data_IF_583083434605
#
_entry.id   IF_583083434605
#
_cell.length_a   1.000
_cell.length_b   1.000
_cell.length_c   1.000
_cell.angle_alpha   90.00
_cell.angle_beta   90.00
_cell.angle_gamma   90.00
#
_symmetry.space_group_name_H-M   'P 1'
#
loop_
_entity.id
_entity.type
_entity.pdbx_description
1 polymer ?
#
# COMPACT_ATOMS: atom_id res chain seq x y z
N UNK A 1 -17.69 -37.88 5.77
CA UNK A 1 -16.61 -37.63 5.92
C UNK A 1 -16.29 -37.03 5.24
N UNK A 2 -16.02 -35.47 5.21
CA UNK A 2 -16.04 -34.25 4.42
C UNK A 2 -14.43 -33.90 4.41
N UNK A 3 -14.39 -32.75 4.37
CA UNK A 3 -12.75 -32.11 4.15
C UNK A 3 -11.73 -32.78 5.26
N UNK A 4 -10.65 -33.36 4.65
CA UNK A 4 -9.72 -33.88 6.12
C UNK A 4 -8.39 -32.95 5.67
N UNK A 5 -7.69 -33.40 6.70
CA UNK A 5 -6.55 -32.58 6.98
C UNK A 5 -5.29 -33.68 6.97
N UNK A 6 -5.67 -35.07 6.80
CA UNK A 6 -4.84 -36.02 6.59
C UNK A 6 -3.32 -35.62 5.66
N UNK A 7 -2.12 -36.07 5.63
CA UNK A 7 -1.36 -36.40 5.04
C UNK A 7 -1.15 -37.22 3.74
N UNK A 8 -1.49 -37.93 3.99
CA UNK A 8 -1.78 -39.41 3.14
C UNK A 8 -2.26 -39.15 1.68
N UNK A 9 -3.06 -38.33 1.16
CA UNK A 9 -3.88 -38.22 -0.20
C UNK A 9 -2.65 -37.25 -0.65
N UNK A 10 -2.01 -36.58 -0.13
CA UNK A 10 -1.02 -36.04 -0.80
C UNK A 10 0.11 -37.25 -1.32
N UNK A 11 1.01 -36.15 -2.52
CA UNK A 11 2.37 -37.33 -3.20
C UNK A 11 3.60 -36.86 -2.02
N UNK A 12 4.60 -38.06 -2.31
CA UNK A 12 5.37 -37.73 -1.56
C UNK A 12 6.75 -36.64 -1.87
N UNK A 13 7.76 -36.67 -1.20
CA UNK A 13 8.48 -35.75 -1.79
C UNK A 13 8.98 -36.33 -2.92
N UNK A 14 9.83 -37.56 -3.36
CA UNK A 14 10.02 -37.92 -4.27
C UNK A 14 9.02 -37.63 -5.99
N UNK A 15 7.71 -37.25 -5.19
CA UNK A 15 6.57 -37.02 -6.22
C UNK A 15 6.17 -38.66 -6.45
N UNK A 16 6.16 -39.74 -5.93
CA UNK A 16 5.44 -40.75 -5.81
C UNK A 16 4.30 -40.72 -5.15
N UNK A 17 3.53 -41.25 -6.25
CA UNK A 17 1.65 -41.43 -5.14
C UNK A 17 2.21 -42.04 -3.98
N UNK A 18 1.23 -41.92 -3.14
CA UNK A 18 1.14 -42.92 -1.97
C UNK A 18 -0.34 -43.89 -1.68
N UNK A 19 -0.40 -45.17 -1.74
CA UNK A 19 -1.28 -45.82 -1.75
C UNK A 19 -1.99 -45.66 -0.14
N UNK A 20 -3.39 -45.63 -0.08
CA UNK A 20 -4.23 -45.31 1.26
C UNK A 20 -3.93 -46.04 1.70
N UNK A 21 -3.48 -45.80 3.16
CA UNK A 21 -3.74 -46.98 4.45
C UNK A 21 -4.35 -47.55 4.80
N UNK A 22 -5.59 -46.19 5.23
CA UNK A 22 -6.91 -46.14 6.04
C UNK A 22 -8.10 -45.40 5.08
N UNK A 23 -9.54 -45.93 5.92
CA UNK A 23 -10.23 -44.75 5.40
C UNK A 23 -10.40 -43.30 6.63
N UNK A 24 -10.23 -42.05 5.50
CA UNK A 24 -10.52 -40.98 6.29
C UNK A 24 -10.72 -41.28 8.15
N UNK A 25 -10.39 -40.20 8.95
CA UNK A 25 -10.33 -40.92 10.46
C UNK A 25 -11.19 -39.43 11.02
N UNK A 26 -12.11 -39.34 11.85
CA UNK A 26 -12.63 -38.18 12.55
C UNK A 26 -11.36 -37.25 12.97
N UNK A 27 -10.57 -37.56 13.75
CA UNK A 27 -9.25 -36.31 14.34
C UNK A 27 -8.28 -35.91 13.09
N UNK A 28 -8.47 -36.27 11.62
CA UNK A 28 -8.29 -35.57 10.64
C UNK A 28 -8.85 -34.64 10.32
N UNK A 29 -10.41 -34.46 11.01
CA UNK A 29 -11.42 -33.82 10.26
C UNK A 29 -11.24 -32.30 9.59
N UNK A 30 -11.33 -31.39 8.71
CA UNK A 30 -11.31 -30.05 8.59
C UNK A 30 -12.77 -29.83 8.37
N UNK A 31 -12.75 -28.45 9.18
CA UNK A 31 -14.67 -28.28 8.36
C UNK A 31 -14.43 -26.94 7.09
N UNK A 32 -15.42 -26.51 6.46
CA UNK A 32 -15.91 -25.32 5.76
C UNK A 32 -15.25 -23.89 6.60
N UNK A 33 -14.45 -23.17 5.89
CA UNK A 33 -14.51 -21.97 6.23
C UNK A 33 -15.48 -20.99 6.79
N UNK A 34 -14.88 -20.12 7.74
CA UNK A 34 -16.30 -19.11 8.34
C UNK A 34 -16.67 -17.96 7.53
N UNK A 35 -15.57 -17.69 6.73
CA UNK A 35 -15.46 -16.24 5.75
C UNK A 35 -16.42 -15.06 6.26
N UNK A 36 -16.11 -15.20 7.45
CA UNK A 36 -16.69 -13.71 8.16
C UNK A 36 -16.59 -12.66 7.54
N UNK A 37 -17.91 -11.94 7.33
CA UNK A 37 -18.06 -10.80 6.42
C UNK A 37 -19.06 -9.25 8.00
N UNK A 38 -18.30 -8.23 7.35
CA UNK A 38 -18.53 -6.84 8.25
C UNK A 38 -20.30 -7.10 8.35
N UNK A 39 -20.73 -6.41 9.29
CA UNK A 39 -22.11 -7.10 9.22
C UNK A 39 -22.74 -7.28 11.11
N UNK A 40 -24.31 -7.21 11.23
CA UNK A 40 -24.41 -7.66 12.78
C UNK A 40 -24.06 -8.66 13.16
N UNK A 41 -23.62 -8.81 14.81
CA UNK A 41 -22.79 -9.73 15.11
C UNK A 41 -23.55 -11.08 14.97
N UNK A 42 -23.40 -11.90 14.30
CA UNK A 42 -23.42 -13.38 14.46
C UNK A 42 -22.51 -14.43 14.69
N UNK A 43 -22.44 -15.19 15.28
CA UNK A 43 -21.67 -15.93 15.69
C UNK A 43 -22.16 -17.19 16.18
N UNK A 44 -21.55 -18.66 15.33
CA UNK A 44 -22.48 -19.80 15.71
C UNK A 44 -21.25 -20.96 16.46
N UNK A 45 -21.78 -21.35 17.62
CA UNK A 45 -20.61 -22.13 18.86
C UNK A 45 -20.40 -23.86 17.62
N UNK A 46 -19.15 -24.13 17.75
CA UNK A 46 -18.60 -25.33 17.14
C UNK A 46 -18.17 -26.06 18.42
N UNK A 47 -18.83 -27.05 18.48
CA UNK A 47 -18.20 -28.20 19.70
C UNK A 47 -16.88 -28.84 18.79
N UNK A 48 -15.93 -29.15 18.99
CA UNK A 48 -14.30 -29.48 18.88
C UNK A 48 -14.12 -30.62 19.68
N UNK A 49 -12.96 -31.17 19.50
CA UNK A 49 -11.98 -32.53 19.82
C UNK A 49 -12.61 -32.07 21.13
N UNK A 50 -12.74 -32.94 22.31
CA UNK A 50 -12.22 -32.96 23.79
C UNK A 50 -13.56 -31.85 24.51
N UNK A 51 -14.93 -32.13 23.71
CA UNK A 51 -15.73 -31.31 24.26
C UNK A 51 -16.02 -29.73 23.97
N UNK A 52 -14.43 -29.42 23.82
CA UNK A 52 -14.13 -28.10 23.62
C UNK A 52 -14.89 -27.02 22.18
N UNK A 53 -15.46 -25.89 22.80
CA UNK A 53 -16.38 -25.26 22.37
C UNK A 53 -15.76 -23.96 21.53
N UNK A 54 -15.47 -23.72 20.05
CA UNK A 54 -15.24 -22.45 18.88
C UNK A 54 -15.98 -21.81 18.91
N UNK A 55 -15.51 -20.71 18.63
CA UNK A 55 -16.82 -19.49 18.46
C UNK A 55 -16.62 -18.79 16.84
N UNK A 56 -17.55 -19.27 15.90
CA UNK A 56 -17.35 -18.93 14.95
C UNK A 56 -18.54 -17.74 13.96
N UNK A 57 -17.67 -16.31 14.19
CA UNK A 57 -17.67 -15.59 13.70
C UNK A 57 -18.38 -15.64 12.08
N UNK A 58 -19.41 -15.33 11.96
CA UNK A 58 -20.37 -15.23 10.43
C UNK A 58 -20.11 -13.38 10.19
N UNK A 59 -20.45 -12.81 10.96
CA UNK A 59 -20.83 -11.22 10.42
C UNK A 59 -20.21 -10.90 12.32
N UNK A 60 -19.77 -9.81 11.71
CA UNK A 60 -18.86 -8.72 13.17
C UNK A 60 -18.90 -7.35 12.10
N UNK A 61 -19.40 -6.38 13.13
CA UNK A 61 -19.47 -5.11 12.40
C UNK A 61 -18.71 -4.01 13.62
N UNK A 62 -18.40 -4.90 14.67
CA UNK A 62 -17.30 -4.22 15.74
C UNK A 62 -16.02 -5.07 16.15
N UNK A 63 -15.08 -4.29 17.06
CA UNK A 63 -13.88 -5.00 17.27
C UNK A 63 -13.40 -4.26 18.30
N UNK A 64 -12.23 -4.71 19.01
CA UNK A 64 -11.63 -4.17 20.02
C UNK A 64 -10.27 -4.18 19.62
N UNK A 65 -10.09 -2.66 18.99
CA UNK A 65 -8.58 -2.16 18.39
C UNK A 65 -7.55 -1.31 19.69
N UNK A 66 -6.41 -1.81 19.48
CA UNK A 66 -5.52 -1.46 20.37
C UNK A 66 -4.77 -0.28 19.90
N UNK A 67 -4.58 1.09 20.44
CA UNK A 67 -3.65 2.06 20.17
C UNK A 67 -2.65 1.87 20.70
N UNK A 68 -1.18 1.34 20.37
CA UNK A 68 -0.24 0.46 20.49
C UNK A 68 1.10 1.95 21.46
N UNK A 69 1.07 3.26 20.22
CA UNK A 69 1.76 4.38 21.26
C UNK A 69 1.25 4.74 22.80
N UNK A 70 0.16 5.03 22.85
CA UNK A 70 -1.24 5.47 24.22
C UNK A 70 -1.76 4.20 24.78
N UNK A 71 -1.11 3.00 24.80
CA UNK A 71 -1.27 1.94 25.17
C UNK A 71 -3.06 2.22 25.84
N UNK A 72 -4.09 2.17 24.99
CA UNK A 72 -5.61 2.30 24.97
C UNK A 72 -6.19 1.33 24.29
N UNK A 73 -6.97 1.06 24.13
CA UNK A 73 -7.89 -0.09 23.52
C UNK A 73 -9.29 0.23 23.63
N UNK A 74 -9.92 0.45 22.71
CA UNK A 74 -11.27 0.83 22.70
C UNK A 74 -12.21 -0.05 21.67
N UNK A 75 -13.22 -0.42 21.81
CA UNK A 75 -13.99 -0.95 21.07
C UNK A 75 -14.48 -0.06 19.94
N UNK A 76 -14.71 -0.44 18.67
CA UNK A 76 -15.03 0.68 17.81
C UNK A 76 -15.70 -0.18 16.91
N UNK A 77 -16.32 0.70 15.73
CA UNK A 77 -17.42 0.05 14.42
C UNK A 77 -15.98 -0.28 13.33
N UNK A 78 -15.97 -1.41 12.64
CA UNK A 78 -15.43 -1.64 11.33
C UNK A 78 -16.06 -1.41 9.83
N UNK A 79 -15.43 -0.50 9.41
CA UNK A 79 -16.26 0.11 8.36
C UNK A 79 -16.10 -0.83 7.20
N UNK A 80 -14.46 -0.83 6.72
CA UNK A 80 -14.61 -1.13 5.44
C UNK A 80 -13.06 -2.48 5.69
N UNK A 81 -13.22 -3.49 4.48
CA UNK A 81 -11.46 -3.92 4.52
C UNK A 81 -10.88 -3.70 3.46
N UNK A 82 -9.72 -2.54 3.65
CA UNK A 82 -8.93 -1.93 2.47
C UNK A 82 -7.68 -3.02 1.86
N UNK A 83 -7.16 -3.68 2.51
CA UNK A 83 -6.13 -4.21 2.11
C UNK A 83 -5.86 -6.05 2.64
N UNK A 84 -5.66 -6.92 1.90
CA UNK A 84 -5.57 -8.24 2.30
C UNK A 84 -4.23 -8.70 1.81
N UNK A 85 -2.90 -8.81 2.74
CA UNK A 85 -1.91 -9.73 2.00
C UNK A 85 -2.20 -10.94 1.29
N UNK A 86 -2.62 -11.82 1.71
CA UNK A 86 -2.71 -13.65 0.98
C UNK A 86 -3.89 -13.57 0.09
N UNK A 87 -4.59 -12.99 -0.08
CA UNK A 87 -5.90 -12.79 -1.43
C UNK A 87 -6.44 -11.59 -1.29
N UNK A 88 -6.93 -10.54 -2.76
CA UNK A 88 -7.14 -9.44 -3.01
C UNK A 88 -8.98 -9.62 -2.93
N UNK A 89 -9.42 -10.70 -3.16
CA UNK A 89 -10.59 -11.34 -3.65
C UNK A 89 -11.26 -11.33 -1.40
N UNK A 90 -10.44 -11.57 -1.16
CA UNK A 90 -11.04 -10.97 0.47
C UNK A 90 -11.21 -9.80 0.47
N UNK A 91 -10.55 -8.75 -0.25
CA UNK A 91 -10.62 -7.30 0.40
C UNK A 91 -12.18 -6.87 -1.03
N UNK A 92 -12.75 -7.84 -1.95
CA UNK A 92 -13.80 -7.48 -2.59
C UNK A 92 -14.95 -7.79 -1.54
N UNK A 93 -14.57 -9.10 -1.13
CA UNK A 93 -16.01 -9.51 -0.76
C UNK A 93 -15.75 -9.08 0.83
N UNK A 94 -15.11 -8.23 1.11
CA UNK A 94 -15.33 -7.64 2.87
C UNK A 94 -15.33 -8.85 3.73
N UNK A 95 -14.26 -9.72 3.73
CA UNK A 95 -13.92 -11.27 4.54
C UNK A 95 -12.73 -10.51 5.33
N UNK A 96 -13.40 -10.43 6.57
CA UNK A 96 -12.44 -10.34 7.83
C UNK A 96 -11.67 -11.80 8.45
N UNK A 97 -10.47 -11.19 8.22
CA UNK A 97 -8.81 -12.46 8.29
C UNK A 97 -8.25 -11.75 9.03
N UNK A 98 -7.32 -12.63 9.94
CA UNK A 98 -6.22 -12.26 10.64
C UNK A 98 -5.02 -11.49 9.44
N UNK A 99 -4.65 -10.59 9.58
CA UNK A 99 -3.65 -10.17 9.05
C UNK A 99 -4.15 -8.82 7.77
N UNK A 100 -5.51 -9.05 7.62
CA UNK A 100 -6.21 -7.72 7.05
C UNK A 100 -6.51 -6.57 7.55
N UNK A 101 -5.49 -5.53 6.62
CA UNK A 101 -5.86 -4.16 7.01
C UNK A 101 -7.42 -3.53 6.50
N UNK A 102 -8.06 -2.74 7.54
CA UNK A 102 -9.08 -2.34 7.14
C UNK A 102 -9.14 -1.26 7.68
N UNK A 103 -9.87 -0.30 7.53
CA UNK A 103 -10.79 1.26 8.16
C UNK A 103 -11.63 0.96 9.34
N UNK A 104 -11.34 1.31 10.45
CA UNK A 104 -12.33 1.41 11.37
C UNK A 104 -12.84 3.01 12.33
N UNK A 105 -13.78 2.85 12.96
CA UNK A 105 -14.01 4.11 13.27
C UNK A 105 -13.21 5.20 14.21
N UNK A 106 -12.55 6.39 14.01
CA UNK A 106 -11.41 7.32 14.87
C UNK A 106 -12.60 7.68 15.93
N UNK A 107 -13.92 7.48 15.87
CA UNK A 107 -14.56 8.50 17.32
C UNK A 107 -14.05 7.97 18.34
N UNK A 108 -14.10 6.68 18.77
CA UNK A 108 -14.08 6.23 20.57
C UNK A 108 -12.59 7.00 20.60
N UNK A 109 -11.62 6.49 19.81
CA UNK A 109 -10.71 6.94 20.36
C UNK A 109 -9.97 8.25 20.41
N UNK A 110 -10.68 9.34 19.79
CA UNK A 110 -10.61 10.32 19.14
C UNK A 110 -11.04 11.19 20.92
N UNK A 111 -12.47 10.14 21.39
CA UNK A 111 -12.90 10.89 22.70
C UNK A 111 -12.21 10.35 23.92
N UNK A 112 -11.02 9.55 23.53
CA UNK A 112 -10.43 8.96 24.69
C UNK A 112 -9.38 9.83 24.75
N UNK A 113 -8.59 10.43 23.56
CA UNK A 113 -7.70 11.40 23.80
C UNK A 113 -7.59 12.62 24.19
N UNK A 114 -8.64 13.67 23.72
CA UNK A 114 -9.46 14.79 24.12
C UNK A 114 -9.55 14.68 26.26
N UNK A 115 -10.61 13.49 26.27
CA UNK A 115 -10.45 13.58 28.12
C UNK A 115 -9.14 13.16 28.55
N UNK A 116 -8.26 12.54 27.89
CA UNK A 116 -7.00 12.25 28.62
C UNK A 116 -5.96 13.12 28.99
N UNK A 117 -5.87 14.22 27.43
CA UNK A 117 -4.83 15.28 27.60
C UNK A 117 -5.39 16.39 27.52
N UNK A 118 -6.74 16.22 27.25
CA UNK A 118 -7.48 17.40 27.53
C UNK A 118 -6.85 19.15 26.21
N UNK A 119 -7.02 18.26 24.88
CA UNK A 119 -6.62 18.73 24.06
C UNK A 119 -7.48 18.48 22.69
N UNK A 120 -7.53 19.30 21.99
CA UNK A 120 -8.32 18.77 21.20
C UNK A 120 -7.58 18.13 19.93
N UNK A 121 -7.75 17.07 19.07
CA UNK A 121 -7.31 15.91 18.25
C UNK A 121 -7.81 16.36 16.63
N UNK A 122 -6.79 17.02 15.99
CA UNK A 122 -7.03 16.43 14.41
C UNK A 122 -8.28 17.00 13.97
N UNK A 123 -8.43 18.76 14.60
CA UNK A 123 -9.36 19.24 14.16
C UNK A 123 -8.94 20.88 12.76
N UNK A 124 -9.88 20.89 12.11
CA UNK A 124 -9.84 21.77 10.98
C UNK A 124 -9.65 23.40 11.66
N UNK A 125 -8.71 23.77 11.14
CA UNK A 125 -8.25 24.98 12.15
C UNK A 125 -10.00 25.92 11.36
N UNK A 126 -10.40 26.81 12.74
CA UNK A 126 -11.63 27.50 12.40
C UNK A 126 -12.96 26.43 12.72
N UNK A 127 -12.86 25.24 13.12
CA UNK A 127 -14.17 24.47 13.42
C UNK A 127 -14.45 24.53 14.63
N UNK A 128 -15.79 25.31 15.30
CA UNK A 128 -15.85 25.19 16.54
C UNK A 128 -15.94 24.11 17.23
N UNK A 129 -15.90 23.78 18.65
CA UNK A 129 -16.46 22.35 19.49
C UNK A 129 -17.57 22.51 19.28
N UNK A 130 -17.89 21.71 19.27
CA UNK A 130 -19.66 21.34 20.10
C UNK A 130 -19.37 21.59 21.57
N UNK A 131 -20.80 21.89 22.08
CA UNK A 131 -20.67 21.71 23.56
C UNK A 131 -20.10 20.77 24.15
N UNK A 132 -20.77 19.23 23.77
CA UNK A 132 -19.83 18.01 24.68
C UNK A 132 -18.01 18.15 24.38
N UNK A 133 -17.81 18.27 23.59
CA UNK A 133 -16.72 18.13 23.44
C UNK A 133 -15.96 19.68 23.90
N UNK A 134 -16.22 20.69 24.01
CA UNK A 134 -15.98 21.84 25.00
C UNK A 134 -15.75 21.00 26.91
N UNK A 135 -17.34 20.56 26.85
CA UNK A 135 -17.45 19.74 28.30
C UNK A 135 -16.27 18.85 28.13
N UNK A 136 -16.11 18.59 27.58
CA UNK A 136 -14.78 16.82 28.02
C UNK A 136 -13.32 17.84 28.08
N UNK A 137 -13.17 19.16 27.65
CA UNK A 137 -11.56 19.20 26.86
C UNK A 137 -11.62 20.30 28.27
N UNK A 138 -12.68 21.32 28.21
CA UNK A 138 -12.30 22.58 29.51
C UNK A 138 -13.93 22.67 30.11
N UNK A 139 -14.74 21.17 30.10
CA UNK A 139 -15.59 21.55 30.94
C UNK A 139 -16.24 21.62 32.64
N UNK A 140 -14.95 21.68 32.86
CA UNK A 140 -14.82 21.80 34.62
C UNK A 140 -13.66 22.53 35.30
N UNK A 141 -13.84 23.51 35.99
CA UNK A 141 -12.80 24.08 36.88
C UNK A 141 -11.60 22.98 37.98
N UNK A 142 -10.75 22.47 36.85
CA UNK A 142 -10.20 21.80 37.49
C UNK A 142 -9.15 22.49 38.69
N UNK A 143 -8.83 21.34 40.03
CA UNK A 143 -7.84 21.82 40.84
C UNK A 143 -6.43 21.75 40.71
N UNK A 144 -6.20 22.45 41.81
CA UNK A 144 -4.36 22.84 40.76
C UNK A 144 -3.58 21.53 40.98
N UNK A 145 -3.62 20.47 41.31
CA UNK A 145 -3.35 19.20 41.26
C UNK A 145 -3.67 18.42 39.51
N UNK A 146 -4.84 18.20 39.23
CA UNK A 146 -5.22 17.93 38.29
C UNK A 146 -5.09 18.73 36.98
N UNK A 147 -4.86 20.01 37.50
CA UNK A 147 -3.99 21.02 35.86
C UNK A 147 -2.69 20.50 36.29
N UNK A 148 -1.92 20.48 36.76
CA UNK A 148 -0.68 20.09 37.01
C UNK A 148 -0.31 18.65 36.44
N UNK A 149 -1.33 17.68 36.48
CA UNK A 149 -1.42 16.37 35.97
C UNK A 149 -1.85 16.10 34.29
N UNK A 150 -2.61 16.95 33.92
CA UNK A 150 -2.61 17.19 32.50
C UNK A 150 -1.68 18.40 31.76
N UNK A 151 -0.89 19.50 32.41
CA UNK A 151 0.18 20.02 32.05
C UNK A 151 1.25 18.85 31.78
N UNK A 152 1.13 17.82 32.52
CA UNK A 152 2.47 16.90 32.66
C UNK A 152 2.37 15.88 30.81
N UNK A 153 1.18 15.47 31.10
CA UNK A 153 0.89 14.58 30.11
C UNK A 153 0.73 15.34 28.53
N UNK A 154 0.77 16.89 28.77
CA UNK A 154 0.79 17.36 27.25
C UNK A 154 2.10 18.06 26.68
N UNK A 155 3.08 17.24 27.61
CA UNK A 155 4.67 16.97 27.25
C UNK A 155 4.67 16.20 25.91
N UNK A 156 4.08 15.06 26.73
CA UNK A 156 4.55 13.86 25.50
C UNK A 156 2.82 13.69 24.33
N UNK A 157 1.93 14.18 24.10
CA UNK A 157 0.57 14.65 23.82
C UNK A 157 1.66 14.32 21.67
N UNK A 158 2.44 14.21 21.68
CA UNK A 158 2.60 14.23 20.16
C UNK A 158 1.95 13.39 19.71
N UNK A 159 0.89 13.37 18.64
CA UNK A 159 0.63 12.30 17.61
C UNK A 159 1.37 12.17 16.51
N UNK A 160 1.73 11.18 15.74
CA UNK A 160 2.34 11.18 14.45
C UNK A 160 1.51 11.84 13.06
N UNK A 161 2.11 12.71 12.24
CA UNK A 161 1.42 13.20 11.26
C UNK A 161 0.57 12.66 10.27
N UNK A 162 0.49 11.14 10.26
CA UNK A 162 0.08 10.08 9.32
C UNK A 162 -1.35 10.08 9.58
N UNK A 163 -1.05 9.37 11.75
CA UNK A 163 -2.11 9.53 12.35
C UNK A 163 -2.90 10.39 12.61
N UNK A 164 -2.47 11.88 12.50
CA UNK A 164 -3.53 12.71 12.98
C UNK A 164 -4.13 12.94 11.26
N UNK A 165 -3.90 12.60 10.56
CA UNK A 165 -4.80 12.86 9.05
C UNK A 165 -5.58 12.28 8.99
N UNK A 166 -5.31 10.65 9.50
CA UNK A 166 -6.46 9.82 9.33
C UNK A 166 -7.73 10.11 10.88
N UNK A 167 -7.63 10.85 12.06
CA UNK A 167 -8.21 10.82 12.66
C UNK A 167 -9.14 12.36 12.00
N UNK A 168 -8.35 13.31 11.60
CA UNK A 168 -9.20 14.23 10.71
C UNK A 168 -10.15 13.53 9.67
N UNK A 169 -10.33 12.76 8.43
CA UNK A 169 -10.47 12.05 8.02
C UNK A 169 -11.80 11.01 8.72
N UNK A 170 -11.46 10.70 9.82
CA UNK A 170 -12.59 9.87 10.45
C UNK A 170 -12.21 8.45 10.99
N UNK A 171 -10.97 8.10 10.02
CA UNK A 171 -11.14 6.97 9.83
C UNK A 171 -9.50 6.73 10.19
N UNK A 172 -9.35 5.38 10.73
CA UNK A 172 -8.05 5.10 11.13
C UNK A 172 -7.63 3.19 10.50
N UNK A 173 -6.75 3.38 9.74
CA UNK A 173 -6.39 1.97 9.27
C UNK A 173 -5.86 1.52 10.68
N UNK A 174 -6.35 0.23 10.55
CA UNK A 174 -5.90 -0.98 11.57
C UNK A 174 -5.87 -2.38 11.02
N UNK A 175 -4.86 -3.58 11.55
CA UNK A 175 -4.90 -4.45 11.21
C UNK A 175 -5.39 -5.30 12.01
N UNK A 176 -5.90 -6.57 12.19
CA UNK A 176 -6.79 -7.37 12.69
C UNK A 176 -5.72 -8.79 12.94
N UNK A 177 -5.63 -8.89 14.04
CA UNK A 177 -4.49 -9.97 14.72
C UNK A 177 -5.06 -10.96 15.31
N UNK A 178 -6.48 -10.90 15.45
CA UNK A 178 -7.21 -12.29 16.16
C UNK A 178 -8.04 -13.15 14.81
N UNK A 179 -8.30 -14.49 15.26
CA UNK A 179 -9.46 -14.85 14.08
C UNK A 179 -10.13 -15.45 14.21
N UNK A 180 -11.24 -14.42 13.41
CA UNK A 180 -12.95 -13.87 13.46
C UNK A 180 -13.37 -15.60 13.64
N UNK A 181 -13.12 -16.66 12.46
CA UNK A 181 -13.39 -17.68 12.32
C UNK A 181 -13.25 -18.79 13.68
N UNK A 182 -12.67 -18.73 14.46
CA UNK A 182 -11.89 -19.65 15.87
C UNK A 182 -12.45 -19.16 16.85
N UNK A 183 -12.03 -17.48 16.93
CA UNK A 183 -12.07 -16.84 18.41
C UNK A 183 -13.80 -16.21 18.37
N UNK A 184 -14.85 -15.61 17.86
CA UNK A 184 -15.51 -15.38 17.13
C UNK A 184 -15.38 -13.89 17.54
N UNK A 185 -14.05 -12.97 17.41
CA UNK A 185 -14.11 -11.37 17.44
C UNK A 185 -12.93 -11.38 16.55
N UNK A 186 -13.22 -9.65 16.28
CA UNK A 186 -12.13 -9.62 15.32
C UNK A 186 -11.62 -8.25 16.06
N UNK A 187 -10.00 -8.42 16.80
CA UNK A 187 -10.00 -7.66 17.43
C UNK A 187 -8.35 -7.10 16.66
N UNK A 188 -7.66 -6.04 16.96
CA UNK A 188 -6.58 -5.55 16.21
C UNK A 188 -5.81 -4.82 16.68
N UNK A 189 -4.77 -3.90 15.67
CA UNK A 189 -4.16 -2.94 16.76
C UNK A 189 -4.10 -1.77 15.52
N UNK A 190 -3.97 -0.23 15.39
CA UNK A 190 -3.85 0.61 14.79
C UNK A 190 -2.52 0.69 14.07
N UNK A 191 -2.68 1.15 12.94
CA UNK A 191 -1.24 1.45 12.25
C UNK A 191 -0.43 2.29 12.45
N UNK A 192 0.70 2.45 12.68
CA UNK A 192 1.62 3.49 12.74
C UNK A 192 3.27 3.36 12.50
N UNK A 193 3.69 4.50 12.35
CA UNK A 193 4.99 4.31 12.25
C UNK A 193 5.26 4.16 10.38
N UNK A 194 6.29 3.13 10.94
CA UNK A 194 7.39 2.06 9.07
C UNK A 194 5.68 1.26 9.09
N UNK A 195 5.01 0.89 9.80
CA UNK A 195 3.81 0.24 9.22
C UNK A 195 3.08 1.14 8.56
N UNK A 196 2.68 1.63 8.83
CA UNK A 196 1.92 2.79 8.14
C UNK A 196 2.27 3.14 7.21
N UNK A 197 3.04 3.79 7.06
CA UNK A 197 4.03 4.27 5.86
C UNK A 197 4.53 3.19 4.80
N UNK A 198 4.56 2.22 5.25
CA UNK A 198 4.39 0.64 4.21
C UNK A 198 3.07 0.59 3.57
N UNK A 199 1.98 1.00 4.06
CA UNK A 199 0.89 0.56 3.43
C UNK A 199 0.26 2.03 2.81
N UNK A 200 0.40 3.18 3.11
CA UNK A 200 0.12 4.28 2.88
C UNK A 200 1.09 4.89 1.43
N UNK A 201 2.58 4.67 1.33
CA UNK A 201 2.61 4.85 0.28
C UNK A 201 2.50 4.95 -1.44
N UNK A 202 2.32 5.96 -1.89
CA UNK A 202 1.99 6.23 -3.19
C UNK A 202 3.16 6.85 -4.08
N UNK A 203 4.35 5.98 -4.04
CA UNK A 203 5.59 6.41 -4.38
C UNK A 203 5.71 7.04 -5.72
N UNK A 204 5.33 6.97 -6.55
CA UNK A 204 4.77 7.56 -7.91
C UNK A 204 4.49 8.88 -7.78
N UNK A 205 3.37 9.05 -6.71
CA UNK A 205 2.79 10.02 -7.04
C UNK A 205 3.57 11.47 -6.75
N UNK A 206 4.55 10.84 -5.77
CA UNK A 206 5.87 12.12 -5.17
C UNK A 206 6.83 12.52 -5.89
N UNK A 207 7.15 11.66 -7.01
CA UNK A 207 7.96 11.50 -8.12
C UNK A 207 7.22 12.62 -9.39
N UNK A 208 6.14 12.62 -9.42
CA UNK A 208 5.35 13.45 -10.38
C UNK A 208 5.23 14.66 -9.39
N UNK A 209 4.71 15.01 -8.62
CA UNK A 209 4.29 16.31 -7.61
C UNK A 209 6.32 17.01 -7.66
N UNK A 210 7.32 16.05 -7.87
CA UNK A 210 8.80 16.70 -8.04
C UNK A 210 8.84 16.95 -9.18
N UNK A 211 8.55 16.37 -10.70
CA UNK A 211 8.57 16.72 -11.83
C UNK A 211 7.50 18.18 -11.82
N UNK A 212 6.47 18.53 -11.76
CA UNK A 212 5.79 19.48 -11.78
C UNK A 212 6.29 20.50 -10.99
N UNK A 213 6.57 20.63 -9.48
CA UNK A 213 7.77 21.68 -9.44
C UNK A 213 9.15 22.06 -9.87
N UNK A 214 9.64 20.74 -10.26
CA UNK A 214 10.45 21.75 -11.58
C UNK A 214 10.52 22.28 -12.60
N UNK A 215 9.04 21.59 -13.12
CA UNK A 215 8.53 22.52 -14.30
C UNK A 215 8.27 23.64 -14.13
N UNK A 216 7.40 24.20 -12.68
CA UNK A 216 7.31 25.42 -12.28
C UNK A 216 8.30 26.07 -12.34
N UNK A 217 9.59 25.84 -11.59
CA UNK A 217 10.97 26.35 -11.55
C UNK A 217 12.05 26.49 -12.78
N UNK A 218 11.88 25.76 -13.30
CA UNK A 218 12.70 25.92 -14.26
C UNK A 218 12.12 25.76 -15.78
N UNK A 219 11.17 25.75 -16.06
CA UNK A 219 10.60 25.88 -17.76
C UNK A 219 9.97 27.43 -17.42
N UNK A 220 8.99 27.62 -16.45
CA UNK A 220 7.91 29.23 -16.54
C UNK A 220 9.64 29.87 -15.69
N UNK A 221 9.54 29.85 -14.65
CA UNK A 221 10.65 30.83 -14.08
C UNK A 221 11.54 30.93 -14.98
N UNK A 222 12.34 30.10 -15.36
CA UNK A 222 13.02 30.74 -16.87
C UNK A 222 13.08 31.35 -17.51
N UNK A 223 12.03 30.59 -18.27
CA UNK A 223 11.09 31.60 -19.39
C UNK A 223 10.82 32.89 -19.35
N UNK A 224 10.39 33.57 -17.92
CA UNK A 224 9.81 34.33 -17.28
C UNK A 224 11.20 35.31 -17.26
N UNK A 225 11.88 34.82 -16.71
CA UNK A 225 13.62 35.75 -16.38
C UNK A 225 14.33 36.11 -17.72
N UNK A 226 13.77 35.55 -19.13
CA UNK A 226 14.42 35.75 -20.59
C UNK A 226 13.94 36.25 -21.37
N UNK A 227 12.08 36.69 -20.84
CA UNK A 227 11.47 37.51 -21.29
C UNK A 227 11.79 38.83 -20.92
N UNK A 228 11.78 39.29 -19.30
CA UNK A 228 12.44 40.16 -18.87
C UNK A 228 13.62 40.75 -19.33
N UNK A 229 14.40 40.20 -19.78
CA UNK A 229 15.75 40.78 -20.02
C UNK A 229 16.30 40.95 -21.75
N UNK A 230 14.69 40.81 -22.38
CA UNK A 230 14.83 40.98 -23.70
C UNK A 230 14.76 42.74 -24.52
N UNK A 231 15.94 42.66 -25.19
CA UNK A 231 16.47 42.11 -25.69
C UNK A 231 18.33 41.78 -25.86
N UNK A 232 18.34 41.80 -24.53
CA UNK A 232 20.04 41.52 -24.03
C UNK A 232 20.04 40.48 -23.50
N UNK A 233 20.92 39.27 -23.91
CA UNK A 233 20.60 37.82 -23.14
C UNK A 233 22.28 38.14 -22.47
N UNK A 234 22.10 38.13 -21.44
CA UNK A 234 23.78 38.38 -20.77
C UNK A 234 24.05 36.92 -20.26
N UNK A 235 23.82 35.93 -20.76
CA UNK A 235 24.63 34.71 -20.35
C UNK A 235 25.12 33.94 -21.55
N UNK A 236 26.42 33.09 -21.09
CA UNK A 236 27.41 32.57 -21.59
C UNK A 236 26.50 31.64 -22.21
N UNK A 237 27.15 30.97 -23.67
CA UNK A 237 26.61 29.98 -24.74
C UNK A 237 26.49 28.75 -24.14
N UNK A 238 27.00 28.23 -23.07
CA UNK A 238 26.85 27.15 -22.35
C UNK A 238 25.46 26.83 -21.43
N UNK A 239 25.69 27.87 -21.01
CA UNK A 239 24.70 27.94 -19.87
C UNK A 239 23.07 28.05 -20.45
N UNK A 240 22.95 29.15 -21.78
CA UNK A 240 21.79 29.29 -22.35
C UNK A 240 21.13 27.35 -22.84
N UNK A 241 22.49 26.35 -23.30
CA UNK A 241 22.23 25.65 -23.59
C UNK A 241 21.35 24.64 -22.42
N UNK A 242 22.07 24.66 -21.50
CA UNK A 242 21.58 23.97 -20.33
C UNK A 242 20.49 24.89 -19.65
N UNK A 243 20.44 25.75 -19.91
CA UNK A 243 19.03 26.53 -19.68
C UNK A 243 18.19 25.93 -20.52
N UNK A 244 18.07 25.82 -21.46
CA UNK A 244 17.08 25.01 -22.52
C UNK A 244 16.92 23.60 -22.61
N UNK A 245 17.52 22.70 -22.34
CA UNK A 245 17.91 21.63 -21.41
C UNK A 245 16.94 21.23 -20.48
N UNK A 246 17.39 21.98 -19.30
CA UNK A 246 17.19 21.72 -17.82
C UNK A 246 15.34 22.61 -18.29
N UNK A 247 14.95 23.10 -19.19
CA UNK A 247 13.22 23.85 -19.40
C UNK A 247 12.52 22.25 -19.84
N UNK A 248 13.42 21.79 -20.14
CA UNK A 248 12.50 20.50 -21.46
C UNK A 248 12.38 19.26 -20.89
N UNK A 249 13.36 19.12 -19.51
CA UNK A 249 13.55 17.97 -18.86
C UNK A 249 12.74 17.90 -18.11
N UNK A 250 11.87 18.66 -16.84
CA UNK A 250 10.61 18.04 -16.71
C UNK A 250 9.42 17.96 -17.27
N UNK A 251 9.37 18.53 -18.34
CA UNK A 251 8.17 18.81 -19.42
C UNK A 251 8.05 17.34 -19.84
N UNK A 252 8.80 16.28 -20.45
CA UNK A 252 9.21 15.10 -20.94
C UNK A 252 8.93 14.21 -19.98
N UNK A 253 9.53 14.28 -18.54
CA UNK A 253 9.77 13.30 -17.05
C UNK A 253 7.41 13.53 -16.75
N UNK A 254 7.64 14.09 -16.43
CA UNK A 254 5.96 14.30 -16.79
C UNK A 254 5.02 13.35 -17.10
N UNK A 255 4.88 12.99 -18.66
CA UNK A 255 4.61 12.25 -19.70
C UNK A 255 4.86 10.95 -19.36
N UNK A 256 6.24 10.99 -18.76
CA UNK A 256 6.54 9.35 -19.00
C UNK A 256 6.15 8.69 -17.52
N UNK A 257 6.50 10.14 -16.39
CA UNK A 257 5.52 9.57 -15.02
C UNK A 257 4.20 8.73 -14.95
N UNK A 258 3.41 9.69 -15.91
CA UNK A 258 2.19 8.93 -16.04
C UNK A 258 2.31 8.15 -17.17
N UNK A 259 2.49 7.70 -17.56
CA UNK A 259 2.78 6.16 -18.32
C UNK A 259 3.19 5.38 -17.35
N UNK A 260 4.47 5.50 -16.51
CA UNK A 260 4.53 4.73 -15.43
C UNK A 260 3.72 4.18 -14.25
N UNK A 261 2.82 5.49 -14.01
CA UNK A 261 1.51 5.43 -13.17
C UNK A 261 0.46 4.75 -14.03
N UNK A 262 0.52 4.68 -15.15
CA UNK A 262 -0.74 3.75 -16.20
C UNK A 262 -0.17 2.06 -15.88
N UNK A 263 1.25 2.24 -15.92
CA UNK A 263 2.10 0.68 -15.81
C UNK A 263 1.85 -0.11 -14.57
N UNK A 264 1.93 0.71 -13.36
CA UNK A 264 1.61 0.27 -12.22
C UNK A 264 0.46 -0.07 -11.88
N UNK A 265 -0.82 0.75 -12.61
CA UNK A 265 -2.06 0.82 -11.76
C UNK A 265 -2.30 -1.05 -13.24
N UNK A 266 -1.82 -0.97 -14.33
CA UNK A 266 -2.60 -2.11 -14.98
C UNK A 266 -1.83 -3.50 -14.40
N UNK A 267 -0.62 -3.54 -13.99
CA UNK A 267 0.08 -4.40 -13.35
C UNK A 267 -0.74 -4.73 -12.29
N UNK A 268 -1.19 -3.70 -11.09
CA UNK A 268 -1.89 -3.98 -10.30
C UNK A 268 -2.86 -4.47 -9.94
N UNK A 269 -3.72 -4.16 -11.75
CA UNK A 269 -5.42 -4.62 -11.94
C UNK A 269 -5.45 -5.89 -12.31
N UNK A 270 -4.84 -5.71 -13.51
CA UNK A 270 -4.56 -6.94 -14.58
C UNK A 270 -3.74 -7.97 -14.44
N UNK A 271 -2.43 -7.97 -13.39
CA UNK A 271 -1.33 -9.12 -13.28
C UNK A 271 -1.52 -8.60 -11.09
N UNK A 272 -2.62 -8.76 -10.92
CA UNK A 272 -2.04 -8.76 -9.10
C UNK A 272 -1.19 -9.83 -8.40
N UNK A 273 -0.85 -10.67 -9.01
CA UNK A 273 0.15 -11.60 -8.55
C UNK A 273 1.54 -11.61 -8.35
N UNK A 274 1.90 -10.90 -9.99
CA UNK A 274 3.39 -10.70 -10.27
C UNK A 274 3.47 -8.82 -9.51
N UNK A 275 2.39 -8.43 -9.03
CA UNK A 275 2.29 -7.02 -8.66
C UNK A 275 2.76 -7.21 -7.01
N UNK A 276 1.88 -8.54 -6.24
CA UNK A 276 2.56 -8.85 -4.85
C UNK A 276 3.86 -9.63 -4.78
N UNK A 277 4.40 -10.02 -5.47
CA UNK A 277 5.50 -10.76 -5.43
C UNK A 277 6.79 -10.04 -5.51
N UNK A 278 6.64 -8.62 -5.58
CA UNK A 278 8.05 -7.82 -6.25
C UNK A 278 7.83 -6.53 -4.93
N UNK A 279 9.52 -6.41 -4.74
CA UNK A 279 9.29 -5.20 -3.67
C UNK A 279 9.01 -4.17 -3.84
N UNK A 280 8.10 -3.78 -3.11
CA UNK A 280 7.24 -2.56 -3.13
C UNK A 280 8.35 -0.84 -2.95
N UNK A 281 9.47 -1.44 -2.97
CA UNK A 281 10.41 -0.08 -2.64
C UNK A 281 10.77 0.23 -4.28
N UNK A 282 11.16 -1.29 -4.82
CA UNK A 282 12.33 -1.53 -5.87
C UNK A 282 11.63 -0.88 -7.33
N UNK A 283 10.26 -1.37 -7.12
CA UNK A 283 9.81 -1.00 -8.20
C UNK A 283 9.02 0.08 -8.66
N UNK A 284 8.49 1.21 -7.32
CA UNK A 284 8.29 2.24 -8.22
C UNK A 284 9.44 3.54 -8.37
N UNK A 285 10.36 3.06 -7.38
CA UNK A 285 11.37 4.08 -7.54
C UNK A 285 12.47 3.50 -8.82
N UNK A 286 12.32 2.26 -9.11
CA UNK A 286 12.29 1.71 -10.84
C UNK A 286 11.71 2.31 -11.70
N UNK A 287 10.58 2.30 -11.83
CA UNK A 287 9.86 2.86 -12.81
C UNK A 287 9.92 4.04 -12.57
N UNK A 288 10.10 5.38 -11.33
CA UNK A 288 10.56 6.22 -11.23
C UNK A 288 11.85 6.32 -12.40
N UNK A 289 13.23 5.83 -12.05
CA UNK A 289 14.25 6.18 -12.64
C UNK A 289 14.41 5.89 -13.87
N UNK A 290 13.72 5.02 -14.72
CA UNK A 290 13.35 4.42 -16.43
C UNK A 290 12.87 5.68 -16.63
N UNK A 291 11.68 5.82 -15.86
CA UNK A 291 10.91 7.43 -16.33
C UNK A 291 11.94 8.68 -16.51
N UNK A 292 12.46 9.09 -15.29
CA UNK A 292 13.76 10.07 -15.62
C UNK A 292 14.70 9.66 -16.94
N UNK A 293 15.51 8.43 -16.66
CA UNK A 293 16.47 8.25 -17.40
C UNK A 293 15.63 8.57 -18.93
N UNK A 294 14.70 8.41 -19.29
CA UNK A 294 14.05 8.63 -20.54
C UNK A 294 13.98 9.85 -20.97
N UNK A 295 12.81 10.80 -20.06
CA UNK A 295 12.85 12.12 -19.70
C UNK A 295 14.65 12.64 -19.93
N UNK A 296 15.51 12.11 -19.62
CA UNK A 296 16.85 13.11 -19.80
C UNK A 296 17.20 12.89 -21.37
N UNK A 297 17.62 11.61 -21.67
CA UNK A 297 17.71 10.80 -22.93
C UNK A 297 16.97 11.60 -23.92
N UNK A 298 15.66 11.63 -23.94
CA UNK A 298 14.89 12.47 -25.10
C UNK A 298 14.95 13.79 -24.82
N UNK A 299 15.82 14.39 -23.91
CA UNK A 299 15.71 15.84 -23.61
C UNK A 299 17.07 16.33 -24.37
N UNK A 300 18.38 15.42 -24.85
CA UNK A 300 19.71 15.64 -25.14
C UNK A 300 19.76 16.21 -26.72
N UNK A 301 19.08 16.19 -27.47
CA UNK A 301 18.94 17.34 -28.48
C UNK A 301 18.83 18.75 -28.20
N UNK A 302 18.14 19.20 -27.49
CA UNK A 302 18.16 20.58 -26.85
C UNK A 302 19.71 21.07 -26.77
N UNK A 303 20.53 20.17 -26.68
CA UNK A 303 21.77 20.78 -26.20
C UNK A 303 22.47 20.99 -27.48
N UNK A 304 22.22 20.51 -28.75
CA UNK A 304 22.64 20.82 -29.83
C UNK A 304 22.23 21.73 -30.54
N UNK A 305 20.40 21.74 -30.44
CA UNK A 305 20.04 22.55 -31.34
C UNK A 305 19.95 24.07 -31.19
N UNK A 306 20.08 24.82 -29.62
CA UNK A 306 20.33 25.85 -29.18
C UNK A 306 21.81 26.91 -29.60
N UNK A 307 21.91 27.67 -30.21
CA UNK A 307 23.08 28.47 -30.49
C UNK A 307 22.84 29.35 -30.35
N UNK A 308 23.42 30.96 -29.26
CA UNK A 308 23.73 31.86 -29.06
C UNK A 308 24.45 32.73 -30.57
N UNK A 309 23.80 33.60 -31.44
CA UNK A 309 24.06 34.22 -32.40
C UNK A 309 24.00 35.36 -32.18
N UNK A 310 25.37 36.33 -32.39
CA UNK A 310 25.14 37.62 -32.74
C UNK A 310 24.43 38.04 -33.85
N UNK A 311 23.74 39.10 -33.81
CA UNK A 311 22.91 39.52 -34.58
C UNK A 311 23.60 41.51 -34.52
N UNK A 312 24.07 41.45 -36.08
CA UNK A 312 24.74 42.78 -36.61
C UNK A 312 24.55 43.67 -35.51
N UNK A 313 25.33 44.49 -35.36
CA UNK A 313 25.33 46.19 -35.09
C UNK A 313 24.13 47.06 -35.32
N UNK A 314 23.64 47.48 -34.68
CA UNK A 314 22.58 48.89 -34.93
C UNK A 314 23.26 49.43 -33.50
N UNK A 315 24.38 50.67 -34.23
CA UNK A 315 25.14 51.33 -33.64
C UNK A 315 26.13 50.82 -32.86
N UNK A 316 26.90 50.86 -31.64
CA UNK A 316 27.79 50.96 -30.93
C UNK A 316 27.99 49.52 -29.87
N UNK A 317 26.34 48.92 -29.91
CA UNK A 317 26.22 47.82 -29.03
C UNK A 317 25.70 46.01 -30.07
N UNK A 318 26.21 45.79 -29.89
CA UNK A 318 26.27 44.12 -30.56
C UNK A 318 24.42 43.76 -29.53
N UNK A 319 23.94 43.24 -30.18
CA UNK A 319 22.64 42.46 -30.21
C UNK A 319 22.78 40.89 -30.78
N UNK A 320 22.47 40.59 -29.39
CA UNK A 320 22.86 38.60 -29.51
C UNK A 320 21.27 38.35 -29.12
N UNK A 321 21.09 37.35 -30.24
CA UNK A 321 19.55 36.50 -30.14
C UNK A 321 19.53 35.02 -29.72
N UNK A 322 18.91 34.83 -29.53
CA UNK A 322 18.81 33.20 -29.59
C UNK A 322 18.61 32.37 -30.99
N UNK A 323 18.39 31.77 -31.72
CA UNK A 323 18.31 31.28 -33.08
C UNK A 323 17.94 29.72 -33.09
N UNK A 324 17.06 29.26 -33.11
CA UNK A 324 16.42 27.91 -33.28
C UNK A 324 16.61 27.48 -34.76
N UNK A 325 17.22 26.26 -34.99
CA UNK A 325 17.20 25.29 -35.78
C UNK A 325 16.29 24.77 -36.77
N UNK A 326 15.29 25.24 -38.05
CA UNK A 326 14.26 24.58 -38.45
C UNK A 326 14.14 23.02 -38.09
N UNK A 327 14.23 22.28 -37.26
CA UNK A 327 14.44 21.05 -36.96
C UNK A 327 13.67 20.69 -36.06
N UNK A 328 12.80 21.75 -35.51
CA UNK A 328 12.63 21.60 -34.46
C UNK A 328 10.74 21.16 -33.95
N UNK A 329 10.22 21.27 -34.90
CA UNK A 329 8.52 21.41 -34.91
C UNK A 329 8.09 19.65 -34.72
N UNK A 330 8.62 18.71 -34.91
CA UNK A 330 8.18 17.92 -34.94
C UNK A 330 9.23 16.63 -33.88
N UNK A 331 9.32 17.05 -32.77
CA UNK A 331 10.08 16.36 -31.16
C UNK A 331 9.29 16.42 -30.26
N UNK A 332 8.80 17.61 -30.70
CA UNK A 332 8.04 17.85 -29.01
C UNK A 332 6.43 16.63 -29.62
N UNK A 333 5.82 16.67 -30.40
CA UNK A 333 4.70 15.90 -30.86
C UNK A 333 5.54 14.76 -30.74
N UNK A 334 6.43 13.96 -31.14
CA UNK A 334 6.87 12.51 -30.62
C UNK A 334 6.86 12.48 -29.45
N UNK A 335 7.76 13.17 -28.35
CA UNK A 335 7.49 13.13 -26.81
C UNK A 335 6.11 13.32 -26.16
N UNK A 336 5.29 14.08 -26.51
CA UNK A 336 3.63 14.19 -26.03
C UNK A 336 3.12 12.83 -26.46
N UNK A 337 2.79 12.65 -27.73
CA UNK A 337 2.13 11.53 -28.56
C UNK A 337 2.38 10.15 -28.07
N UNK A 338 3.60 9.93 -28.10
CA UNK A 338 4.27 8.34 -27.73
C UNK A 338 4.15 7.95 -26.82
N UNK A 339 3.68 9.11 -25.40
CA UNK A 339 3.38 8.50 -23.84
C UNK A 339 2.15 8.63 -23.86
N UNK A 340 1.62 9.24 -24.51
CA UNK A 340 0.20 9.51 -24.58
C UNK A 340 -0.78 7.92 -24.98
N UNK A 341 -0.14 7.52 -26.34
CA UNK A 341 -0.57 6.32 -26.49
C UNK A 341 -0.78 5.46 -25.91
N UNK A 342 0.60 5.08 -25.45
CA UNK A 342 1.27 3.95 -24.60
C UNK A 342 0.16 3.96 -23.49
N UNK A 343 -0.09 5.35 -22.84
CA UNK A 343 -1.17 5.70 -21.69
C UNK A 343 -2.33 4.78 -21.96
N UNK A 344 -2.79 5.51 -23.47
CA UNK A 344 -4.34 5.03 -24.00
C UNK A 344 -4.44 3.44 -24.04
N UNK A 345 -3.21 2.91 -24.25
CA UNK A 345 -3.03 1.35 -24.48
C UNK A 345 -3.40 0.68 -23.31
N UNK A 346 -2.37 1.07 -22.47
CA UNK A 346 -2.86 1.04 -21.10
C UNK A 346 -3.97 0.78 -20.10
N UNK A 347 -4.62 1.88 -20.36
CA UNK A 347 -6.07 2.24 -19.77
C UNK A 347 -6.72 1.33 -20.45
N UNK A 348 -7.08 1.04 -21.98
CA UNK A 348 -7.83 0.62 -22.81
C UNK A 348 -7.68 -1.23 -22.22
N UNK A 349 -6.02 -1.70 -21.89
CA UNK A 349 -6.14 -2.82 -21.38
C UNK A 349 -6.72 -3.29 -19.73
N UNK A 350 -6.48 -1.91 -19.12
CA UNK A 350 -7.47 -2.04 -17.48
C UNK A 350 -8.93 -2.17 -18.43
N UNK A 351 -9.24 -1.13 -19.02
CA UNK A 351 -10.86 -1.17 -19.29
C UNK A 351 -11.63 -2.05 -19.88
N UNK A 352 -10.89 -3.00 -20.93
CA UNK A 352 -10.93 -4.38 -21.38
C UNK A 352 -10.92 -5.51 -20.36
N UNK A 353 -9.94 -4.81 -19.69
CA UNK A 353 -10.36 -6.59 -18.55
C UNK A 353 -10.79 -6.07 -17.25
N UNK A 354 -10.85 -5.01 -17.18
CA UNK A 354 -12.51 -4.65 -15.51
C UNK A 354 -13.72 -5.07 -16.60
N UNK A 355 -14.19 -4.73 -17.55
CA UNK A 355 -14.88 -5.09 -18.74
C UNK A 355 -15.28 -6.99 -18.82
N UNK A 356 -14.24 -7.50 -18.96
CA UNK A 356 -13.98 -9.02 -19.15
C UNK A 356 -14.28 -9.41 -17.70
N UNK A 357 -14.24 -8.90 -16.81
CA UNK A 357 -14.03 -9.54 -15.41
C UNK A 357 -15.55 -9.54 -15.54
N UNK A 358 -15.77 -10.74 -14.81
CA UNK A 358 -17.45 -11.37 -14.89
C UNK A 358 -18.09 -10.65 -13.70
N UNK A 359 -18.77 -9.65 -14.14
CA UNK A 359 -19.84 -9.60 -13.82
C UNK A 359 -21.14 -10.06 -14.53
N UNK A 360 -20.55 -10.40 -15.76
CA UNK A 360 -21.65 -10.60 -16.82
C UNK A 360 -21.17 -11.98 -17.11
N UNK A 361 -20.31 -12.85 -16.77
CA UNK A 361 -20.33 -14.22 -16.64
C UNK A 361 -20.44 -15.31 -16.16
N UNK A 362 -20.19 -14.70 -14.63
CA UNK A 362 -21.06 -15.60 -13.34
C UNK A 362 -22.00 -16.32 -13.54
N UNK A 363 -23.20 -15.23 -14.20
CA UNK A 363 -24.91 -16.14 -14.74
C UNK A 363 -24.64 -17.15 -16.17
N UNK A 364 -23.48 -17.39 -16.94
CA UNK A 364 -23.64 -18.44 -17.93
C UNK A 364 -22.25 -19.48 -17.74
N UNK A 365 -21.30 -19.63 -16.98
CA UNK A 365 -19.95 -20.18 -16.87
C UNK A 365 -20.32 -21.25 -15.62
N UNK A 366 -21.85 -21.27 -15.06
CA UNK A 366 -22.14 -22.06 -14.06
C UNK A 366 -22.73 -23.45 -14.90
N UNK A 367 -23.23 -23.32 -16.24
CA UNK A 367 -24.09 -24.18 -17.15
C UNK A 367 -22.62 -25.25 -17.71
N UNK A 368 -21.28 -24.56 -17.82
CA UNK A 368 -21.40 -25.05 -19.20
C UNK A 368 -19.71 -26.07 -19.53
N UNK A 369 -18.85 -25.92 -18.30
CA UNK A 369 -17.66 -26.27 -18.55
C UNK A 369 -16.74 -26.84 -17.26
N UNK A 370 -17.79 -27.82 -17.32
CA UNK A 370 -17.60 -29.64 -16.96
C UNK A 370 -16.46 -30.41 -18.15
N UNK A 371 -15.05 -29.39 -18.22
CA UNK A 371 -13.94 -30.76 -18.90
C UNK A 371 -12.24 -29.93 -18.54
N UNK A 372 -11.65 -30.90 -17.69
CA UNK A 372 -9.88 -30.87 -18.06
C UNK A 372 -9.13 -29.82 -17.26
N UNK A 373 -8.25 -30.26 -16.84
CA UNK A 373 -7.06 -29.25 -16.49
C UNK A 373 -5.86 -29.64 -16.96
N UNK A 374 -4.82 -28.65 -17.57
CA UNK A 374 -3.36 -29.12 -17.90
C UNK A 374 -2.46 -27.78 -17.25
N UNK A 375 -1.59 -28.38 -17.19
CA UNK A 375 0.04 -28.07 -16.05
C UNK A 375 0.80 -26.71 -16.41
N UNK A 376 1.25 -26.32 -15.29
CA UNK A 376 2.21 -25.28 -14.88
C UNK A 376 3.08 -25.73 -13.94
N UNK A 377 3.90 -26.65 -13.40
CA UNK A 377 4.47 -27.23 -12.25
C UNK A 377 6.11 -26.62 -12.26
N UNK A 378 6.59 -26.32 -13.01
CA UNK A 378 8.04 -26.35 -12.99
C UNK A 378 8.69 -24.45 -11.91
N UNK A 379 8.15 -23.45 -12.39
CA UNK A 379 8.99 -22.29 -11.56
C UNK A 379 8.23 -22.11 -10.22
N UNK A 380 7.07 -22.59 -9.98
CA UNK A 380 6.64 -22.53 -8.82
C UNK A 380 7.40 -22.87 -7.92
N UNK A 381 8.10 -23.87 -7.94
CA UNK A 381 9.05 -25.46 -7.13
C UNK A 381 10.40 -24.62 -6.62
N UNK A 382 10.96 -23.50 -7.39
CA UNK A 382 11.83 -23.34 -7.74
C UNK A 382 12.46 -21.89 -6.55
N UNK A 383 11.11 -21.29 -6.48
CA UNK A 383 11.19 -19.98 -5.64
C UNK A 383 10.54 -20.40 -4.07
N UNK A 384 10.02 -21.27 -4.03
CA UNK A 384 9.25 -22.30 -2.55
C UNK A 384 10.72 -22.56 -2.01
N UNK A 385 11.59 -23.01 -2.68
CA UNK A 385 13.04 -23.59 -1.84
C UNK A 385 13.62 -23.05 -1.19
N UNK A 386 14.35 -21.49 -1.50
CA UNK A 386 14.79 -20.40 -1.63
C UNK A 386 14.24 -19.70 -0.50
N UNK A 387 12.86 -19.69 -0.37
CA UNK A 387 12.07 -19.31 1.14
C UNK A 387 12.20 -19.81 1.95
N UNK A 388 12.33 -21.27 1.66
CA UNK A 388 11.99 -22.46 2.62
C UNK A 388 13.72 -22.14 3.45
N UNK A 389 14.60 -22.19 2.71
CA UNK A 389 15.92 -22.26 3.24
C UNK A 389 15.94 -20.68 4.00
N UNK A 390 15.92 -20.04 3.67
CA UNK A 390 15.96 -18.56 4.80
C UNK A 390 15.57 -18.28 5.98
N UNK A 391 13.99 -19.48 6.29
CA UNK A 391 13.07 -19.05 7.50
C UNK A 391 13.67 -20.26 8.13
N UNK A 392 14.67 -21.29 7.38
CA UNK A 392 15.50 -22.38 8.62
C UNK A 392 16.76 -21.55 9.53
N UNK A 393 17.35 -20.98 8.38
CA UNK A 393 18.42 -20.40 9.06
C UNK A 393 18.22 -19.53 10.19
N UNK A 394 16.92 -18.32 10.31
CA UNK A 394 16.42 -17.45 10.98
C UNK A 394 15.75 -18.48 12.30
N UNK A 395 15.54 -19.53 11.98
CA UNK A 395 14.91 -20.50 12.82
C UNK A 395 16.31 -21.14 14.08
N UNK A 396 17.07 -21.32 12.94
CA UNK A 396 18.19 -22.19 13.71
C UNK A 396 19.00 -20.63 15.06
N UNK A 397 19.40 -19.61 14.09
CA UNK A 397 19.78 -18.13 15.40
C UNK A 397 19.12 -17.86 16.49
N UNK A 398 17.75 -18.28 16.36
CA UNK A 398 16.49 -18.07 17.56
C UNK A 398 16.47 -18.58 18.49
N UNK A 399 17.34 -18.23 19.64
CA UNK A 399 17.64 -18.82 21.29
C UNK A 399 15.99 -19.15 21.49
N UNK A 400 14.93 -18.40 21.32
CA UNK A 400 13.84 -18.67 21.54
C UNK A 400 13.42 -20.09 21.17
N UNK A 401 13.33 -20.63 20.18
CA UNK A 401 13.18 -21.76 19.50
C UNK A 401 14.12 -22.86 19.79
N UNK A 402 15.36 -22.69 20.32
CA UNK A 402 16.47 -23.86 20.61
C UNK A 402 15.68 -24.28 22.24
N UNK A 403 15.47 -23.08 23.21
CA UNK A 403 14.36 -23.40 24.32
C UNK A 403 13.82 -24.27 23.96
N UNK A 404 12.66 -24.12 22.67
CA UNK A 404 11.27 -24.91 22.69
C UNK A 404 11.55 -26.00 22.51
N UNK A 405 12.64 -26.33 21.48
CA UNK A 405 12.97 -27.64 21.34
C UNK A 405 13.23 -28.45 22.22
N UNK A 406 14.30 -28.20 22.99
CA UNK A 406 14.95 -28.70 24.60
C UNK A 406 13.48 -29.15 25.50
N UNK A 407 12.68 -28.26 25.68
CA UNK A 407 11.60 -28.75 26.90
C UNK A 407 10.38 -29.48 25.65
N UNK A 408 10.39 -29.22 24.30
CA UNK A 408 9.65 -30.22 23.86
C UNK A 408 10.30 -32.03 23.69
N UNK A 409 11.82 -32.03 23.83
CA UNK A 409 12.09 -33.11 23.82
C UNK A 409 12.55 -33.78 25.40
N UNK A 410 12.33 -33.07 26.50
CA UNK A 410 12.51 -32.96 28.40
C UNK A 410 10.96 -33.56 28.02
N UNK A 411 10.07 -32.94 27.41
CA UNK A 411 8.67 -34.02 27.49
C UNK A 411 8.58 -35.03 26.84
N UNK A 412 9.04 -35.43 26.11
CA UNK A 412 9.31 -36.15 25.09
C UNK A 412 9.68 -37.64 25.65
N UNK A 413 11.06 -37.16 26.85
CA UNK A 413 11.34 -38.58 27.41
C UNK A 413 10.83 -38.79 28.28
N UNK A 414 9.77 -37.99 28.83
CA UNK A 414 9.06 -38.04 30.24
C UNK A 414 7.80 -39.34 29.86
N UNK A 415 7.41 -39.17 28.41
CA UNK A 415 6.26 -40.13 28.06
C UNK A 415 6.67 -41.42 27.51
N UNK A 416 7.99 -41.61 27.42
CA UNK A 416 8.67 -43.07 27.16
C UNK A 416 9.01 -43.65 27.96
N UNK A 417 9.00 -42.78 29.43
CA UNK A 417 9.32 -44.24 30.97
C UNK A 417 8.46 -44.63 31.77
N UNK A 418 7.20 -44.32 31.73
CA UNK A 418 5.88 -44.99 32.47
C UNK A 418 5.37 -46.08 31.32
#
# INVERSE_FOLDING_TARGET
MGISQDNWHKRRKTGGKRNPIHKKRKHELGRPSANTKIGPKRIHLVRCRGGNIKHRALRLDTGNFAWASEGCTRKTRIIDTVYNASNNELVRTKTLVKGSIITIDAVPFRQWYEAHYALPLARKKGQKLTEEEEQRISGHKRSKKTLKKYSDRQKTAAVEPHVLEQFQAGRLLARISSRPGQSGRCDGYILEGKELEFYMKKLLILHTCFADLLFALLSLGSEIGILLTFPHFYASDLVCRLVRYLQVLPLYASPFLMVAISIDRYQAICRPLVHYTSDRFRRPNYFGLTAWLFASICSVPQLFIWQKMSIGKIGNNTTTSIVEWNFAENDSVIAWLLPSLISAFFYFKICTTVWKLPFWQIQQDDNENNLKPQKVSNSIEASCRLTREYVEVLRKSSTTFQNQVTEFDKKRIKTVIF
#
